data_IF_156077505970
#
_entry.id   IF_156077505970
#
_cell.length_a   1.000
_cell.length_b   1.000
_cell.length_c   1.000
_cell.angle_alpha   90.00
_cell.angle_beta   90.00
_cell.angle_gamma   90.00
#
_symmetry.space_group_name_H-M   'P 1'
#
loop_
_entity.id
_entity.type
_entity.pdbx_description
1 polymer ?
#
# COMPACT_ATOMS: atom_id res chain seq x y z
N UNK A 1 -37.32 13.57 25.51
CA UNK A 1 -36.48 12.95 26.31
C UNK A 1 -36.65 11.36 26.67
N UNK A 2 -37.80 10.39 26.32
CA UNK A 2 -38.47 9.05 26.44
C UNK A 2 -37.72 8.58 24.96
N UNK A 3 -37.97 9.06 24.09
CA UNK A 3 -37.23 8.61 22.66
C UNK A 3 -35.89 9.20 22.04
N UNK A 4 -35.07 9.76 22.95
CA UNK A 4 -33.59 10.00 22.95
C UNK A 4 -32.46 8.82 23.30
N UNK A 5 -33.48 7.79 23.99
CA UNK A 5 -32.44 6.66 24.60
C UNK A 5 -32.41 5.55 23.28
N UNK A 6 -33.28 5.39 22.80
CA UNK A 6 -33.78 4.49 21.59
C UNK A 6 -33.06 5.57 20.65
N UNK A 7 -33.03 6.44 20.13
CA UNK A 7 -31.88 7.43 19.14
C UNK A 7 -30.46 7.28 19.09
N UNK A 8 -30.41 7.48 20.48
CA UNK A 8 -28.47 6.96 20.92
C UNK A 8 -27.91 5.57 20.71
N UNK A 9 -28.89 4.87 21.01
CA UNK A 9 -28.59 3.89 21.07
C UNK A 9 -28.31 2.78 19.69
N UNK A 10 -29.77 3.84 19.17
CA UNK A 10 -29.59 3.36 17.05
C UNK A 10 -28.48 3.96 16.62
N UNK A 11 -27.64 5.16 16.70
CA UNK A 11 -26.93 5.57 16.01
C UNK A 11 -25.16 4.75 16.45
N UNK A 12 -25.57 3.87 17.98
CA UNK A 12 -24.23 3.52 18.40
C UNK A 12 -24.06 2.00 17.60
N UNK A 13 -25.17 1.71 17.10
CA UNK A 13 -25.19 0.32 16.78
C UNK A 13 -24.37 0.42 14.78
N UNK A 14 -24.73 1.72 14.61
CA UNK A 14 -24.41 2.07 13.13
C UNK A 14 -22.85 2.04 12.77
N UNK A 15 -21.80 1.72 13.89
CA UNK A 15 -20.50 2.21 13.92
C UNK A 15 -19.76 0.82 13.75
N UNK A 16 -20.16 -0.22 13.74
CA UNK A 16 -19.53 -1.47 14.02
C UNK A 16 -19.81 -2.53 13.17
N UNK A 17 -20.35 -2.33 11.52
CA UNK A 17 -19.82 -3.07 10.35
C UNK A 17 -19.02 -2.55 9.81
N UNK A 18 -17.91 -2.66 10.10
CA UNK A 18 -16.39 -2.49 8.93
C UNK A 18 -16.45 -3.76 8.73
N UNK A 19 -16.72 -3.45 7.31
CA UNK A 19 -16.65 -4.80 6.24
C UNK A 19 -15.15 -5.66 6.14
N UNK A 20 -14.50 -6.27 6.55
CA UNK A 20 -13.42 -7.07 6.31
C UNK A 20 -13.32 -7.71 4.55
N UNK A 21 -13.42 -6.73 3.93
CA UNK A 21 -13.25 -6.58 2.06
C UNK A 21 -11.53 -7.13 2.40
N UNK A 22 -11.53 -8.86 2.52
CA UNK A 22 -9.81 -9.21 2.93
C UNK A 22 -9.29 -9.19 1.48
N UNK A 23 -7.92 -8.65 2.54
CA UNK A 23 -6.96 -8.24 1.50
C UNK A 23 -6.67 -9.31 0.51
N UNK A 24 -7.05 -8.90 -0.97
CA UNK A 24 -6.23 -9.79 -1.68
C UNK A 24 -5.09 -9.27 -2.45
N UNK A 25 -4.25 -10.20 -2.90
CA UNK A 25 -3.22 -9.67 -3.07
C UNK A 25 -3.07 -9.10 -4.69
N UNK A 26 -2.73 -8.51 -5.17
CA UNK A 26 -3.16 -7.64 -6.74
C UNK A 26 -2.41 -9.05 -7.30
N UNK A 27 -2.89 -9.11 -8.79
CA UNK A 27 -1.98 -9.97 -9.57
C UNK A 27 -0.82 -9.49 -10.35
N UNK A 28 0.21 -9.42 -10.23
CA UNK A 28 1.29 -8.93 -10.68
C UNK A 28 1.97 -9.70 -11.61
N UNK A 29 2.95 -9.25 -12.35
CA UNK A 29 3.81 -9.62 -13.43
C UNK A 29 4.81 -9.99 -12.76
N UNK A 30 5.70 -10.99 -12.74
CA UNK A 30 6.95 -11.24 -12.35
C UNK A 30 8.32 -10.63 -13.12
N UNK A 31 9.44 -10.08 -12.16
CA UNK A 31 10.24 -9.48 -13.22
C UNK A 31 11.38 -9.99 -13.09
N UNK A 32 12.16 -10.91 -13.95
CA UNK A 32 13.47 -11.55 -14.11
C UNK A 32 14.56 -10.32 -13.92
N UNK A 33 15.58 -10.40 -13.20
CA UNK A 33 16.72 -9.50 -12.48
C UNK A 33 17.72 -9.94 -13.72
N UNK A 34 18.17 -8.85 -14.49
CA UNK A 34 19.68 -9.59 -15.40
C UNK A 34 20.12 -8.73 -14.77
N UNK A 35 21.53 -9.43 -14.16
CA UNK A 35 22.91 -9.01 -13.12
C UNK A 35 23.80 -8.63 -14.42
N UNK A 36 24.69 -7.91 -14.53
CA UNK A 36 25.69 -7.76 -15.13
C UNK A 36 26.84 -8.44 -14.36
N UNK A 37 27.79 -8.62 -15.38
CA UNK A 37 29.18 -9.55 -15.08
C UNK A 37 29.99 -8.53 -13.79
N UNK A 38 30.24 -9.25 -12.68
CA UNK A 38 30.78 -8.39 -11.28
C UNK A 38 29.99 -7.96 -10.34
N UNK A 39 28.95 -8.04 -10.50
CA UNK A 39 28.28 -7.96 -9.42
C UNK A 39 27.61 -8.82 -8.47
N UNK A 40 27.37 -9.47 -7.20
CA UNK A 40 26.97 -9.65 -6.34
C UNK A 40 25.54 -9.98 -6.69
N UNK A 41 24.53 -11.68 -6.67
CA UNK A 41 23.03 -11.20 -6.93
C UNK A 41 23.20 -10.65 -5.22
N UNK A 42 21.93 -9.57 -5.33
CA UNK A 42 21.05 -8.98 -4.40
C UNK A 42 20.24 -10.14 -3.56
N UNK A 43 20.45 -9.77 -2.58
CA UNK A 43 19.70 -10.62 -1.41
C UNK A 43 17.98 -10.02 -1.92
N UNK A 44 17.07 -10.72 -2.63
CA UNK A 44 15.21 -10.44 -2.57
C UNK A 44 14.63 -10.88 -1.69
N UNK A 45 14.08 -10.24 -0.58
CA UNK A 45 13.39 -10.85 0.26
C UNK A 45 12.13 -11.52 -0.43
N UNK A 46 11.38 -12.88 -0.03
CA UNK A 46 10.59 -13.64 -0.26
C UNK A 46 9.34 -13.03 0.05
N UNK A 47 8.81 -12.12 1.11
CA UNK A 47 7.85 -11.62 0.69
C UNK A 47 7.30 -10.03 0.08
N UNK A 48 8.51 -9.80 -0.47
CA UNK A 48 8.31 -8.63 -1.57
C UNK A 48 9.01 -8.80 -2.77
N UNK A 49 8.60 -9.78 -3.44
CA UNK A 49 9.31 -10.28 -4.73
C UNK A 49 9.25 -9.51 -6.31
N UNK A 50 10.28 -9.29 -6.84
CA UNK A 50 10.16 -8.40 -7.56
C UNK A 50 9.43 -8.45 -8.71
N UNK A 51 8.37 -7.25 -9.08
CA UNK A 51 7.38 -7.86 -10.47
C UNK A 51 7.43 -6.11 -11.01
N UNK A 52 6.97 -5.80 -12.01
CA UNK A 52 7.10 -5.30 -13.66
C UNK A 52 6.42 -3.74 -12.38
N UNK A 53 4.95 -3.96 -12.41
CA UNK A 53 4.24 -3.07 -11.41
C UNK A 53 4.74 -2.11 -10.24
N UNK A 54 5.15 -3.31 -9.19
CA UNK A 54 6.08 -2.63 -8.18
C UNK A 54 7.24 -2.25 -8.53
N UNK A 55 7.78 -2.36 -9.73
CA UNK A 55 9.04 -1.33 -10.15
C UNK A 55 8.79 -0.45 -10.65
N UNK A 56 7.94 -0.65 -11.18
CA UNK A 56 6.83 0.87 -12.23
C UNK A 56 6.72 2.42 -11.02
N UNK A 57 5.28 1.58 -9.83
CA UNK A 57 4.78 2.18 -8.87
C UNK A 57 6.04 2.73 -8.22
N UNK A 58 6.97 2.20 -7.71
CA UNK A 58 8.46 2.35 -7.18
C UNK A 58 9.23 3.72 -7.51
N UNK A 59 9.30 3.73 -8.97
CA UNK A 59 9.97 5.11 -9.75
C UNK A 59 8.81 6.18 -9.68
N UNK A 60 7.40 5.74 -9.78
CA UNK A 60 6.31 6.73 -9.48
C UNK A 60 6.44 7.80 -8.19
N UNK A 61 6.34 6.99 -7.40
CA UNK A 61 6.80 7.49 -5.77
C UNK A 61 8.01 7.81 -5.88
N UNK A 62 9.19 7.72 -6.20
CA UNK A 62 10.31 8.15 -5.65
C UNK A 62 10.39 9.73 -6.69
N UNK A 63 9.75 9.67 -7.38
CA UNK A 63 9.66 11.16 -8.12
C UNK A 63 8.40 11.65 -7.37
N UNK A 64 7.87 11.36 -6.35
CA UNK A 64 6.42 12.25 -6.29
C UNK A 64 7.04 13.00 -4.52
N UNK A 65 7.00 14.24 -5.23
CA UNK A 65 7.36 14.99 -3.93
C UNK A 65 6.35 14.95 -2.65
N UNK A 66 5.03 14.67 -2.48
CA UNK A 66 4.42 14.48 -1.88
C UNK A 66 4.61 13.43 -0.43
N UNK A 67 5.54 12.61 -0.99
CA UNK A 67 6.10 11.20 0.22
C UNK A 67 7.11 12.65 1.08
N UNK A 68 7.47 13.76 1.14
CA UNK A 68 8.29 14.38 1.79
C UNK A 68 7.22 14.71 2.68
N UNK A 69 7.86 15.54 4.13
CA UNK A 69 6.95 15.86 4.94
C UNK A 69 6.10 17.48 4.59
N UNK A 70 6.68 17.81 3.69
CA UNK A 70 6.26 19.22 3.22
C UNK A 70 5.56 19.21 1.94
N UNK A 71 5.81 18.00 1.04
CA UNK A 71 5.74 18.36 -0.04
C UNK A 71 6.50 18.60 -1.06
N UNK A 72 7.54 19.33 -0.82
CA UNK A 72 8.38 20.04 -1.53
C UNK A 72 9.46 19.52 -2.29
N UNK A 73 10.22 18.20 -1.95
CA UNK A 73 11.34 17.35 -1.76
C UNK A 73 10.54 15.98 -2.43
N UNK A 74 11.50 15.79 -3.36
CA UNK A 74 11.21 13.80 -3.94
C UNK A 74 12.92 13.03 -3.57
N UNK A 75 12.66 11.94 -3.70
CA UNK A 75 14.04 11.63 -3.92
C UNK A 75 15.36 11.56 -5.09
N UNK A 76 14.53 12.57 -5.94
CA UNK A 76 15.68 12.45 -7.32
C UNK A 76 16.11 13.90 -7.55
#
# INVERSE_FOLDING_TARGET
>A
MKHLLPVVLSLLTLSTTSCDEGWNKPNTTAYLLEIPPGFPPPDIAGDNPLTVEGILLGRQLFYDPTLSGDSTQSCA
#
